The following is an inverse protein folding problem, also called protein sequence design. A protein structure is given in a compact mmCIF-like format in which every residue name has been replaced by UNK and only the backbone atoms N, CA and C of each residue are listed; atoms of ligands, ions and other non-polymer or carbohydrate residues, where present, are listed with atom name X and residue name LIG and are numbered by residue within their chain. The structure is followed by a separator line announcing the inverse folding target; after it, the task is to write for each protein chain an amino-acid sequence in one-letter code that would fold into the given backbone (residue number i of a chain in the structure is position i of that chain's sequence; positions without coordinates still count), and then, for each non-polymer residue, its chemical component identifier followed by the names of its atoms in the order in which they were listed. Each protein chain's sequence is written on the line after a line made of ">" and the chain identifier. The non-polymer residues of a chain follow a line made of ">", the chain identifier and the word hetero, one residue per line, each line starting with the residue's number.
data_IF_801979832823
#
_entry.id   IF_801979832823
#
_cell.length_a   1.000
_cell.length_b   1.000
_cell.length_c   1.000
_cell.angle_alpha   90.00
_cell.angle_beta   90.00
_cell.angle_gamma   90.00
#
_symmetry.space_group_name_H-M   'P 1'
#
loop_
_entity.id
_entity.type
_entity.pdbx_description
1 polymer ?
#
# COMPACT_ATOMS: atom_id res chain seq x y z
N UNK A 1 -12.21 -13.60 31.41
CA UNK A 1 -11.22 -13.05 29.73
C UNK A 1 -10.25 -13.28 29.76
N UNK A 2 -9.35 -14.00 29.28
CA UNK A 2 -8.07 -14.39 29.24
C UNK A 2 -7.08 -13.10 28.81
N UNK A 3 -6.56 -12.68 29.79
CA UNK A 3 -5.60 -11.38 29.89
C UNK A 3 -4.51 -12.21 28.17
N UNK A 4 -4.44 -13.03 28.20
CA UNK A 4 -3.15 -13.80 27.73
C UNK A 4 -3.07 -13.52 26.51
N UNK A 5 -4.14 -13.15 25.39
CA UNK A 5 -4.53 -13.49 24.11
C UNK A 5 -4.80 -12.14 23.76
N UNK A 6 -5.40 -10.71 25.11
CA UNK A 6 -5.26 -9.35 24.98
C UNK A 6 -3.99 -8.65 24.35
N UNK A 7 -2.40 -9.00 24.90
CA UNK A 7 -1.71 -8.59 25.27
C UNK A 7 -0.55 -8.34 23.48
N UNK A 8 -0.84 -9.53 22.80
CA UNK A 8 -0.48 -9.28 21.27
C UNK A 8 -0.70 -8.29 20.57
N UNK A 9 -2.57 -8.30 21.18
CA UNK A 9 -3.61 -7.34 19.92
C UNK A 9 -3.21 -5.74 20.38
N UNK A 10 -3.05 -5.91 21.99
CA UNK A 10 -2.57 -4.42 22.57
C UNK A 10 -1.03 -3.66 21.78
N UNK A 11 -0.59 -4.74 22.06
CA UNK A 11 1.24 -4.61 21.26
C UNK A 11 0.69 -4.28 19.75
N UNK A 12 0.16 -4.89 18.77
CA UNK A 12 -0.01 -4.53 17.55
C UNK A 12 -0.37 -3.20 17.40
N UNK A 13 -1.35 -2.43 17.91
CA UNK A 13 -2.04 -1.51 17.98
C UNK A 13 -1.61 -0.64 18.39
N UNK A 14 -0.69 -0.51 19.32
CA UNK A 14 0.10 0.41 19.94
C UNK A 14 1.43 0.87 19.01
N UNK A 15 1.52 -0.11 18.45
CA UNK A 15 3.12 -0.19 17.14
C UNK A 15 2.54 0.61 16.29
N UNK A 16 1.42 0.25 15.62
CA UNK A 16 0.74 1.12 14.75
C UNK A 16 0.58 2.31 14.77
N UNK A 17 0.18 2.33 15.87
CA UNK A 17 -0.09 4.10 16.54
C UNK A 17 1.24 4.98 16.54
N UNK A 18 1.90 4.38 17.26
CA UNK A 18 3.04 4.89 17.36
C UNK A 18 3.95 4.83 15.93
N UNK A 19 3.60 4.25 15.29
CA UNK A 19 4.40 4.70 13.55
C UNK A 19 3.42 5.13 12.62
N UNK A 20 2.58 5.84 12.93
CA UNK A 20 1.79 6.31 12.53
C UNK A 20 1.90 8.15 12.49
N UNK A 21 2.19 7.92 14.09
CA UNK A 21 2.76 9.18 14.65
C UNK A 21 4.02 9.41 13.97
N UNK A 22 4.62 8.70 13.68
CA UNK A 22 6.09 8.84 13.51
C UNK A 22 6.57 9.24 11.98
N UNK A 23 5.99 8.35 11.33
CA UNK A 23 5.63 8.49 9.73
C UNK A 23 4.73 10.33 9.77
N UNK A 24 4.18 10.79 10.54
CA UNK A 24 3.53 12.10 10.25
C UNK A 24 4.37 13.07 10.22
N UNK A 25 5.32 12.77 11.70
CA UNK A 25 6.60 13.79 12.13
C UNK A 25 7.45 14.14 10.92
N UNK A 26 7.91 12.40 10.75
CA UNK A 26 8.86 12.41 9.67
C UNK A 26 8.82 13.21 8.07
N UNK A 27 7.40 12.31 7.63
CA UNK A 27 7.01 13.45 6.47
C UNK A 27 7.00 15.03 6.60
N UNK A 28 6.37 16.03 7.77
CA UNK A 28 6.35 17.09 8.29
C UNK A 28 7.66 17.56 7.69
N UNK A 29 9.22 16.87 8.41
CA UNK A 29 9.98 17.90 8.94
C UNK A 29 10.44 18.45 6.87
N UNK A 30 10.95 19.59 7.08
CA UNK A 30 11.45 19.90 5.85
C UNK A 30 13.10 19.79 5.66
N UNK A 31 12.90 18.93 4.32
CA UNK A 31 13.98 18.22 4.28
C UNK A 31 14.91 19.22 2.94
N UNK A 32 15.98 19.16 2.87
CA UNK A 32 16.88 19.89 1.89
C UNK A 32 16.41 19.80 0.84
N UNK A 33 16.42 20.60 -0.13
CA UNK A 33 16.18 21.07 -1.66
C UNK A 33 16.29 20.06 -2.54
N UNK A 34 17.86 19.95 -2.57
CA UNK A 34 18.26 18.29 -3.76
C UNK A 34 17.56 16.84 -2.92
N UNK A 35 17.64 16.83 -1.70
CA UNK A 35 16.90 15.36 -1.16
C UNK A 35 15.65 15.66 -1.28
N UNK A 36 14.38 16.31 -1.70
CA UNK A 36 13.38 16.82 -1.83
C UNK A 36 13.34 16.27 -3.67
N UNK A 37 13.76 16.94 -4.14
CA UNK A 37 13.94 16.77 -5.50
C UNK A 37 14.27 15.16 -6.30
N UNK A 38 15.30 14.47 -5.34
CA UNK A 38 15.49 13.42 -5.83
C UNK A 38 14.32 11.99 -5.19
N UNK A 39 14.05 12.66 -3.74
CA UNK A 39 12.44 12.22 -3.37
C UNK A 39 11.62 11.64 -4.40
N UNK A 40 10.92 13.36 -4.76
CA UNK A 40 10.46 13.12 -5.97
C UNK A 40 10.72 12.55 -7.43
N UNK A 41 11.71 12.48 -7.97
CA UNK A 41 12.12 11.43 -8.85
C UNK A 41 11.84 10.14 -8.93
N UNK A 42 12.28 9.22 -7.44
CA UNK A 42 12.14 8.12 -7.11
C UNK A 42 10.92 8.14 -7.18
N UNK A 43 9.78 8.64 -6.31
CA UNK A 43 8.50 8.58 -6.41
C UNK A 43 7.47 8.43 -7.57
N UNK A 44 8.03 9.57 -8.26
CA UNK A 44 7.90 9.74 -9.68
C UNK A 44 7.98 8.22 -10.46
N UNK A 45 9.24 7.70 -10.46
CA UNK A 45 9.72 6.36 -11.13
C UNK A 45 8.64 4.77 -10.81
N UNK A 46 8.85 5.18 -9.70
CA UNK A 46 7.08 4.15 -8.68
C UNK A 46 6.52 4.29 -9.03
N UNK A 47 5.45 5.47 -9.29
CA UNK A 47 4.22 5.49 -10.32
C UNK A 47 4.41 5.24 -11.51
N UNK A 48 5.46 5.66 -12.49
CA UNK A 48 5.07 4.93 -13.55
C UNK A 48 5.24 3.63 -13.92
N UNK A 49 6.39 3.00 -13.03
CA UNK A 49 6.34 1.10 -13.15
C UNK A 49 4.91 0.49 -12.64
N UNK A 50 4.17 1.39 -11.41
CA UNK A 50 3.05 0.83 -10.85
C UNK A 50 2.04 0.82 -12.05
N UNK A 51 1.98 2.54 -12.78
CA UNK A 51 0.59 2.27 -13.88
C UNK A 51 1.11 1.23 -15.15
N UNK A 52 2.12 0.67 -15.18
CA UNK A 52 2.36 -0.41 -16.01
C UNK A 52 2.14 -1.42 -15.99
N UNK A 53 2.77 -2.14 -14.26
CA UNK A 53 2.27 -3.26 -14.03
C UNK A 53 0.56 -3.08 -14.13
N UNK A 54 -0.27 -2.00 -13.52
CA UNK A 54 -2.23 -1.96 -13.45
C UNK A 54 -2.07 -1.96 -15.13
N UNK A 55 -1.75 -1.44 -15.76
CA UNK A 55 -2.00 -1.55 -17.47
C UNK A 55 -2.07 -3.13 -17.91
N UNK A 56 -0.68 -4.27 -17.43
CA UNK A 56 -0.84 -5.24 -17.88
C UNK A 56 -1.98 -5.96 -17.37
N UNK A 57 -2.05 -5.85 -16.17
CA UNK A 57 -3.35 -6.79 -15.48
C UNK A 57 -4.52 -5.96 -16.02
N UNK A 58 -5.08 -5.16 -16.21
CA UNK A 58 -5.96 -4.23 -17.17
C UNK A 58 -6.37 -4.88 -18.04
N UNK A 59 -5.67 -4.88 -19.29
CA UNK A 59 -5.38 -5.76 -20.13
C UNK A 59 -5.75 -7.01 -20.11
N UNK A 60 -4.77 -7.62 -19.31
CA UNK A 60 -5.41 -9.29 -19.59
C UNK A 60 -6.02 -9.69 -18.74
N UNK A 61 -7.18 -9.22 -17.72
CA UNK A 61 -8.28 -9.74 -17.09
C UNK A 61 -9.82 -8.78 -17.28
N UNK A 62 -9.32 -7.22 -18.08
CA UNK A 62 -10.67 -6.95 -18.22
C UNK A 62 -10.73 -6.42 -19.71
N UNK A 63 -11.77 -5.80 -20.21
CA UNK A 63 -12.35 -5.86 -21.48
C UNK A 63 -13.07 -3.95 -21.37
N UNK A 64 -12.16 -3.48 -20.48
CA UNK A 64 -12.62 -1.99 -19.64
C UNK A 64 -11.40 -1.03 -21.28
N UNK A 65 -11.82 -0.34 -22.17
CA UNK A 65 -11.29 0.84 -22.69
C UNK A 65 -10.68 1.94 -22.42
N UNK A 66 -9.44 1.88 -22.33
CA UNK A 66 -8.84 3.26 -21.90
C UNK A 66 -7.61 3.48 -22.11
N UNK A 67 -6.80 4.34 -22.31
CA UNK A 67 -5.35 5.22 -23.10
C UNK A 67 -4.62 5.29 -21.79
N UNK A 68 -3.61 4.68 -21.82
CA UNK A 68 -2.78 5.27 -20.61
C UNK A 68 -1.47 5.99 -21.28
N UNK A 69 -1.30 7.24 -20.15
CA UNK A 69 -0.23 8.43 -20.87
C UNK A 69 0.51 8.35 -19.34
N UNK A 70 1.84 7.87 -19.19
CA UNK A 70 2.73 7.83 -18.46
C UNK A 70 1.99 7.41 -17.20
N UNK A 71 1.76 7.92 -16.22
CA UNK A 71 1.13 7.50 -14.95
C UNK A 71 -0.41 7.65 -15.02
N UNK A 72 -1.08 8.10 -16.04
CA UNK A 72 -2.10 7.97 -15.64
C UNK A 72 -2.98 7.42 -16.92
N UNK A 73 -4.42 7.15 -16.25
CA UNK A 73 -5.31 6.01 -17.50
C UNK A 73 -6.64 7.31 -17.63
N UNK A 74 -6.65 7.21 -19.11
CA UNK A 74 -8.17 7.97 -19.21
C UNK A 74 -9.48 7.16 -20.36
N UNK A 75 -10.56 7.30 -19.70
CA UNK A 75 -11.56 6.76 -20.06
C UNK A 75 -12.48 7.28 -20.72
N UNK A 76 -12.99 6.28 -21.81
CA UNK A 76 -14.34 7.24 -22.43
C UNK A 76 -15.46 8.16 -21.28
N UNK A 77 -15.84 9.03 -21.61
CA UNK A 77 -16.76 9.59 -20.87
C UNK A 77 -15.46 10.83 -19.86
N UNK A 78 -14.88 11.24 -20.36
CA UNK A 78 -13.88 11.91 -19.81
C UNK A 78 -13.20 11.76 -17.93
N UNK A 79 -13.51 10.60 -17.90
CA UNK A 79 -12.72 10.20 -16.27
C UNK A 79 -11.27 10.09 -16.69
N UNK A 80 -10.55 10.36 -15.92
CA UNK A 80 -9.11 9.78 -15.59
C UNK A 80 -8.80 9.62 -14.02
N UNK A 81 -7.93 8.61 -14.32
CA UNK A 81 -7.25 8.10 -12.68
C UNK A 81 -5.58 9.02 -12.57
N UNK A 82 -5.15 9.50 -12.08
CA UNK A 82 -3.68 9.53 -11.78
C UNK A 82 -3.07 8.71 -10.85
N UNK A 83 -2.36 8.05 -11.02
CA UNK A 83 -1.29 7.55 -9.74
C UNK A 83 -0.65 8.62 -9.32
N UNK A 84 -0.40 8.78 -8.27
CA UNK A 84 0.15 9.93 -7.52
C UNK A 84 1.13 9.04 -6.86
N UNK A 85 2.21 9.42 -5.85
CA UNK A 85 2.64 9.06 -4.83
C UNK A 85 1.91 9.02 -3.35
N UNK A 86 0.96 9.32 -2.92
CA UNK A 86 0.50 8.79 -2.07
C UNK A 86 -0.27 6.97 -2.77
N UNK A 87 -0.47 6.69 -4.00
CA UNK A 87 -0.80 5.36 -4.52
C UNK A 87 0.14 4.26 -4.41
N UNK A 88 1.49 4.82 -3.89
CA UNK A 88 2.42 3.23 -4.01
C UNK A 88 2.35 2.56 -2.50
N UNK A 89 1.48 2.89 -1.96
CA UNK A 89 1.32 2.05 -0.94
C UNK A 89 3.06 2.32 -0.03
N UNK A 90 3.43 3.48 -0.29
CA UNK A 90 4.42 3.31 1.03
C UNK A 90 4.41 3.45 2.47
N UNK A 91 3.49 4.00 2.59
CA UNK A 91 2.64 3.94 4.27
C UNK A 91 2.46 2.50 5.00
N UNK A 92 1.69 2.17 4.18
CA UNK A 92 1.29 0.10 4.25
C UNK A 92 2.32 -0.34 4.49
N UNK A 93 3.29 -0.32 3.98
CA UNK A 93 4.58 -1.16 4.01
C UNK A 93 5.56 -0.59 5.10
N UNK A 94 5.96 0.64 5.61
CA UNK A 94 6.37 0.91 6.59
C UNK A 94 5.80 0.89 7.61
N UNK A 95 4.73 0.59 7.88
CA UNK A 95 3.92 -0.06 9.01
C UNK A 95 4.09 -1.20 9.41
N UNK A 96 4.00 -2.61 7.82
CA UNK A 96 4.32 -3.97 8.24
C UNK A 96 5.95 -3.94 8.71
N UNK A 97 6.71 -2.94 8.37
CA UNK A 97 8.28 -3.44 8.39
C UNK A 97 8.15 -3.12 9.74
N UNK A 98 8.03 -2.05 10.39
CA UNK A 98 8.02 -1.52 11.83
C UNK A 98 7.04 -2.67 12.55
N UNK A 99 6.04 -3.68 12.22
CA UNK A 99 5.71 -4.39 13.01
C UNK A 99 6.68 -5.22 12.96
N UNK A 100 6.86 -5.83 12.12
CA UNK A 100 8.25 -7.12 11.93
C UNK A 100 9.29 -6.37 12.39
N UNK A 101 10.27 -5.75 13.12
CA UNK A 101 11.28 -5.30 13.51
C UNK A 101 10.62 -5.85 14.86
N UNK A 102 9.49 -4.87 15.10
CA UNK A 102 9.21 -5.34 16.64
C UNK A 102 8.73 -6.72 16.90
N UNK A 103 8.37 -7.56 15.68
CA UNK A 103 8.13 -9.00 16.28
C UNK A 103 8.95 -9.51 17.11
N UNK A 104 8.12 -10.71 17.83
CA UNK A 104 9.01 -11.52 19.01
C UNK A 104 10.13 -12.24 18.61
N UNK A 105 9.90 -13.08 17.41
CA UNK A 105 10.54 -13.61 16.89
C UNK A 105 12.59 -13.49 16.24
N UNK A 106 13.10 -14.23 16.81
CA UNK A 106 14.43 -13.97 16.20
C UNK A 106 15.40 -13.96 15.98
N UNK A 107 14.64 -15.03 14.57
CA UNK A 107 15.85 -15.87 14.03
C UNK A 107 15.64 -14.85 12.34
N UNK A 108 17.47 -14.08 12.55
CA UNK A 108 17.20 -13.02 11.43
C UNK A 108 17.27 -13.95 10.03
N UNK A 109 17.59 -15.05 9.67
CA UNK A 109 16.94 -14.94 8.20
C UNK A 109 15.82 -15.46 7.68
N UNK A 110 14.96 -16.13 8.61
CA UNK A 110 13.41 -16.73 8.68
C UNK A 110 12.72 -15.03 8.73
N UNK A 111 13.37 -14.22 9.19
CA UNK A 111 12.41 -12.47 9.13
C UNK A 111 12.84 -12.05 7.92
N UNK A 112 13.83 -11.74 7.68
CA UNK A 112 14.17 -11.35 5.88
C UNK A 112 13.42 -11.73 4.98
N UNK A 113 13.46 -13.10 4.90
CA UNK A 113 12.69 -14.18 3.73
C UNK A 113 10.69 -13.68 4.12
N UNK A 114 10.38 -13.53 5.32
CA UNK A 114 8.98 -13.37 5.23
C UNK A 114 9.17 -11.63 5.01
N UNK A 115 9.66 -10.68 5.52
CA UNK A 115 9.50 -9.27 5.08
C UNK A 115 10.09 -8.84 4.01
N UNK A 116 10.51 -10.39 2.63
CA UNK A 116 10.34 -10.02 1.13
C UNK A 116 8.91 -10.21 1.31
N UNK A 117 8.63 -11.35 1.19
CA UNK A 117 7.09 -12.01 0.73
C UNK A 117 6.32 -10.85 1.43
N UNK A 118 6.28 -10.75 2.47
CA UNK A 118 5.17 -10.06 3.38
C UNK A 118 5.27 -8.49 1.94
N UNK A 119 6.52 -7.86 1.69
CA UNK A 119 6.00 -6.92 1.10
C UNK A 119 5.66 -6.85 -0.53
N UNK A 120 6.51 -8.23 -0.75
CA UNK A 120 5.49 -8.56 -2.39
C UNK A 120 4.52 -8.78 -2.01
N UNK A 121 3.60 -9.26 -1.07
CA UNK A 121 2.26 -9.33 -0.70
C UNK A 121 1.73 -7.60 -1.21
N UNK A 122 2.37 -6.96 -0.44
CA UNK A 122 1.40 -5.84 -0.31
C UNK A 122 1.40 -4.58 -1.51
N UNK A 123 2.74 -5.01 -2.05
CA UNK A 123 2.84 -4.47 -3.72
C UNK A 123 1.60 -4.94 -4.59
N UNK A 124 1.67 -6.63 -4.81
CA UNK A 124 0.79 -7.22 -5.89
C UNK A 124 -0.82 -6.81 -5.12
N UNK A 125 -0.77 -6.76 -3.90
CA UNK A 125 -2.70 -6.06 -3.56
C UNK A 125 -2.71 -4.85 -3.89
N UNK A 126 -1.50 -4.01 -4.01
CA UNK A 126 -1.61 -2.41 -3.93
C UNK A 126 -2.08 -2.61 -6.07
N UNK A 127 -1.53 -3.36 -6.35
CA UNK A 127 -1.53 -3.45 -7.93
C UNK A 127 -3.07 -3.45 -8.40
N UNK A 128 -3.37 -4.75 -7.67
CA UNK A 128 -4.98 -5.03 -7.81
C UNK A 128 -5.90 -3.76 -7.14
N UNK A 129 -5.92 -3.25 -6.36
CA UNK A 129 -6.45 -2.11 -5.72
C UNK A 129 -6.57 -1.09 -6.43
N UNK A 130 -5.41 -0.79 -7.40
CA UNK A 130 -5.06 0.54 -8.78
C UNK A 130 -6.19 -0.12 -9.93
N UNK A 131 -5.92 -1.35 -10.30
CA UNK A 131 -6.96 -2.02 -11.38
C UNK A 131 -8.17 -1.71 -10.91
N UNK A 132 -8.75 -2.37 -9.70
CA UNK A 132 -10.03 -2.42 -9.42
C UNK A 132 -10.41 -0.84 -9.05
N UNK A 133 -9.93 0.07 -9.03
CA UNK A 133 -10.24 1.53 -9.19
C UNK A 133 -10.38 2.35 -10.35
N UNK A 134 -9.54 1.53 -11.44
CA UNK A 134 -9.68 2.12 -12.88
C UNK A 134 -11.15 1.73 -13.24
N UNK A 135 -11.49 0.25 -13.18
CA UNK A 135 -12.52 -0.36 -13.36
C UNK A 135 -13.67 0.38 -12.36
N UNK A 136 -13.66 0.72 -11.59
CA UNK A 136 -14.85 0.96 -10.68
C UNK A 136 -14.68 2.60 -11.51
N UNK A 137 -14.03 3.24 -12.33
CA UNK A 137 -13.74 4.89 -12.56
C UNK A 137 -14.64 4.58 -13.62
N UNK A 138 -14.06 3.58 -14.83
CA UNK A 138 -15.02 3.21 -16.01
C UNK A 138 -16.31 3.08 -16.05
N UNK A 139 -16.53 2.16 -14.76
CA UNK A 139 -18.62 1.97 -14.75
C UNK A 139 -19.36 2.25 -14.08
N UNK A 140 -18.64 2.82 -12.91
CA UNK A 140 -19.48 3.36 -11.76
C UNK A 140 -18.21 4.94 -10.94
N UNK A 141 -18.53 6.07 -11.55
CA UNK A 141 -17.30 6.96 -10.91
C UNK A 141 -17.83 6.64 -9.53
N UNK A 142 -19.13 6.85 -9.34
CA UNK A 142 -19.62 7.71 -8.21
C UNK A 142 -19.20 6.86 -6.58
N UNK A 143 -19.06 5.63 -6.85
CA UNK A 143 -18.38 4.41 -6.33
C UNK A 143 -16.98 4.95 -5.65
N UNK A 144 -16.18 5.37 -6.33
CA UNK A 144 -14.72 5.62 -6.83
C UNK A 144 -14.23 6.06 -5.16
N UNK A 145 -15.05 7.07 -4.93
CA UNK A 145 -14.68 7.77 -3.19
C UNK A 145 -14.52 7.15 -1.98
N UNK A 146 -15.95 5.87 -2.13
CA UNK A 146 -15.75 4.97 -1.09
C UNK A 146 -14.45 3.80 -1.31
N UNK A 147 -14.81 3.36 -2.27
CA UNK A 147 -13.60 2.43 -2.45
C UNK A 147 -11.44 2.87 -2.21
N UNK A 148 -11.88 3.82 -2.74
CA UNK A 148 -10.33 4.76 -2.47
C UNK A 148 -10.04 4.89 -1.01
N UNK A 149 -11.34 5.92 -0.43
CA UNK A 149 -10.39 6.30 0.98
C UNK A 149 -11.24 5.45 2.03
N UNK A 150 -12.39 4.35 1.99
CA UNK A 150 -12.52 3.72 3.30
C UNK A 150 -11.69 2.13 2.85
N UNK A 151 -12.51 1.32 1.77
CA UNK A 151 -12.25 0.02 1.74
C UNK A 151 -11.00 -0.44 1.52
N UNK A 152 -10.38 0.18 0.30
CA UNK A 152 -8.91 -0.04 0.38
C UNK A 152 -8.16 -0.22 1.70
N UNK A 153 -8.12 1.48 2.79
CA UNK A 153 -7.69 1.37 3.32
C UNK A 153 -7.54 0.31 4.69
N UNK A 154 -8.67 0.36 4.71
CA UNK A 154 -9.16 -1.18 5.64
C UNK A 154 -8.79 -2.56 5.61
N UNK A 155 -8.63 -2.84 4.03
CA UNK A 155 -8.03 -3.92 3.52
C UNK A 155 -6.47 -4.27 3.67
N UNK A 156 -5.81 -3.14 3.52
CA UNK A 156 -4.34 -2.72 3.84
C UNK A 156 -4.20 -3.28 5.52
N UNK A 157 -4.98 -2.41 6.18
CA UNK A 157 -4.72 -3.34 7.58
C UNK A 157 -4.93 -4.51 7.90
N UNK A 158 -5.91 -5.05 7.35
CA UNK A 158 -6.52 -6.53 7.83
C UNK A 158 -5.36 -7.14 7.06
N UNK A 159 -5.14 -7.53 5.45
CA UNK A 159 -3.76 -7.92 5.45
C UNK A 159 -2.42 -7.82 6.18
N UNK A 160 -2.09 -6.23 6.47
CA UNK A 160 -0.95 -6.30 6.96
C UNK A 160 -1.13 -6.94 8.79
N UNK A 161 -2.16 -7.33 9.30
CA UNK A 161 -2.95 -7.96 10.72
C UNK A 161 -2.67 -9.46 10.08
N UNK A 162 -3.28 -10.06 8.78
CA UNK A 162 -3.30 -11.65 8.83
C UNK A 162 -1.61 -11.92 8.46
N UNK A 163 -0.72 -11.38 7.95
CA UNK A 163 0.41 -11.31 7.76
C UNK A 163 1.32 -11.31 9.17
N UNK A 164 1.59 -10.76 9.68
CA UNK A 164 1.46 -10.27 11.20
C UNK A 164 1.50 -12.10 11.96
N UNK A 165 0.08 -12.66 12.21
CA UNK A 165 -0.37 -13.49 12.81
C UNK A 165 0.48 -14.47 12.79
N UNK A 166 0.33 -14.56 11.07
CA UNK A 166 1.51 -15.89 10.54
C UNK A 166 2.71 -15.96 10.80
N UNK A 167 2.88 -14.65 10.96
CA UNK A 167 4.29 -14.32 11.41
C UNK A 167 4.44 -14.85 12.71
N UNK A 168 3.72 -14.69 13.58
CA UNK A 168 3.54 -15.23 14.91
C UNK A 168 3.08 -16.14 15.52
N UNK A 169 2.43 -17.01 14.43
CA UNK A 169 2.58 -18.82 14.66
C UNK A 169 3.79 -19.48 13.97
N UNK A 170 4.33 -18.82 12.98
CA UNK A 170 5.40 -20.25 12.50
C UNK A 170 6.28 -19.44 13.03
#
# INVERSE_FOLDING_TARGET
>A
MNSKAFRPAIKVITVILVSHWAWKIVSGIPVCPEVYLKWQQITYFLCVILSQWTDIVLRAFTGVQFLQIENCFYFPGGYSVHISPGCIALKPIYHFVVLMIFGRKAIPGLRLIFLLIGVAVLVNFNILRISFLCIIMAVNPSLWFFFHTYFFRFAFYVIILLLWILWEES
#
